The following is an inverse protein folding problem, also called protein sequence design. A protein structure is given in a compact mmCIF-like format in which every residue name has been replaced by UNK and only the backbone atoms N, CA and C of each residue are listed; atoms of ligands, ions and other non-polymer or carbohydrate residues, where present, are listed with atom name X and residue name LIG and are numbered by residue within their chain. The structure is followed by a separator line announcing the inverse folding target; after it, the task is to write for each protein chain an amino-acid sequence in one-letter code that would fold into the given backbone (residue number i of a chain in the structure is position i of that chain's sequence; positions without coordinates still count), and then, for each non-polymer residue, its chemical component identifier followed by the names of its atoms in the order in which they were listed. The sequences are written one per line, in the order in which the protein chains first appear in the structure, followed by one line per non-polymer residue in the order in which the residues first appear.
data_IF_848768899667
#
_entry.id   IF_848768899667
#
_cell.length_a   1.000
_cell.length_b   1.000
_cell.length_c   1.000
_cell.angle_alpha   90.00
_cell.angle_beta   90.00
_cell.angle_gamma   90.00
#
_symmetry.space_group_name_H-M   'P 1'
#
loop_
_entity.id
_entity.type
_entity.pdbx_description
1 polymer ?
#
# COMPACT_ATOMS: atom_id res chain seq x y z
N UNK A 1 -51.99 20.18 6.74
CA UNK A 1 -51.15 18.95 6.35
C UNK A 1 -49.64 18.21 6.53
N UNK A 2 -49.36 17.20 7.35
CA UNK A 2 -48.32 17.07 7.66
C UNK A 2 -47.94 15.97 6.83
N UNK A 3 -46.72 16.46 6.34
CA UNK A 3 -45.80 15.46 5.00
C UNK A 3 -45.35 14.19 6.03
N UNK A 4 -46.33 12.46 5.36
CA UNK A 4 -45.65 11.62 5.36
C UNK A 4 -44.43 11.15 4.74
N UNK A 5 -43.74 11.31 4.91
CA UNK A 5 -42.40 11.18 4.42
C UNK A 5 -42.00 9.65 4.66
N UNK A 6 -41.94 8.26 3.65
CA UNK A 6 -41.72 6.99 4.32
C UNK A 6 -40.15 7.30 4.63
N UNK A 7 -39.99 6.54 6.01
CA UNK A 7 -38.20 6.57 6.44
C UNK A 7 -37.74 5.58 5.65
N UNK A 8 -36.79 5.21 4.81
CA UNK A 8 -35.85 4.05 4.37
C UNK A 8 -34.64 3.95 5.09
N UNK A 9 -34.13 2.63 5.50
CA UNK A 9 -32.90 2.45 5.98
C UNK A 9 -32.37 1.32 4.79
N UNK A 10 -31.22 1.18 4.32
CA UNK A 10 -30.52 0.13 3.55
C UNK A 10 -29.51 -0.18 4.22
N UNK A 11 -29.28 -2.10 4.30
CA UNK A 11 -28.62 -2.48 5.36
C UNK A 11 -27.68 -3.24 4.20
N UNK A 12 -26.50 -3.34 4.16
CA UNK A 12 -25.77 -3.97 3.09
C UNK A 12 -25.00 -5.14 4.02
N UNK A 13 -24.53 -6.10 3.66
CA UNK A 13 -23.99 -7.36 4.23
C UNK A 13 -22.92 -8.05 3.00
N UNK A 14 -21.54 -8.64 3.64
CA UNK A 14 -20.78 -9.33 2.87
C UNK A 14 -20.58 -10.67 3.45
N UNK A 15 -20.91 -11.55 2.34
CA UNK A 15 -20.95 -13.19 2.87
C UNK A 15 -19.26 -14.07 1.94
N UNK A 16 -18.36 -14.09 3.14
CA UNK A 16 -17.48 -14.83 2.77
C UNK A 16 -17.62 -16.26 2.95
N UNK A 17 -18.06 -17.36 1.89
CA UNK A 17 -17.74 -18.37 2.37
C UNK A 17 -16.31 -19.30 2.06
N UNK A 18 -16.10 -20.11 2.79
CA UNK A 18 -15.04 -21.11 3.05
C UNK A 18 -14.64 -21.45 1.40
N UNK A 19 -13.19 -21.06 1.14
CA UNK A 19 -12.65 -21.49 0.06
C UNK A 19 -12.90 -22.79 0.09
N UNK A 20 -13.82 -22.65 -1.46
CA UNK A 20 -13.39 -23.99 -1.93
C UNK A 20 -12.09 -24.50 -2.29
N UNK A 21 -11.81 -25.86 -1.82
CA UNK A 21 -10.39 -26.59 -2.31
C UNK A 21 -9.84 -26.42 -3.50
N UNK A 22 -8.94 -25.01 -3.71
CA UNK A 22 -8.52 -25.20 -5.06
C UNK A 22 -7.26 -26.06 -4.97
N UNK A 23 -7.30 -26.64 -6.02
CA UNK A 23 -6.43 -27.82 -6.53
C UNK A 23 -5.41 -27.35 -6.36
N UNK A 24 -4.75 -26.11 -6.57
CA UNK A 24 -3.58 -25.43 -6.76
C UNK A 24 -3.03 -25.20 -5.34
N UNK A 25 -1.75 -25.31 -4.59
CA UNK A 25 -1.49 -25.03 -3.53
C UNK A 25 -1.05 -23.50 -3.18
N UNK A 26 -1.44 -22.36 -2.97
CA UNK A 26 -0.96 -21.18 -3.34
C UNK A 26 0.64 -20.78 -3.80
N UNK A 27 0.87 -20.09 -4.85
CA UNK A 27 2.21 -20.07 -5.11
C UNK A 27 2.56 -19.08 -3.70
N UNK A 28 3.60 -19.32 -3.14
CA UNK A 28 4.23 -18.35 -2.02
C UNK A 28 4.53 -17.39 -2.38
N UNK A 29 3.79 -16.16 -1.99
CA UNK A 29 4.05 -14.71 -2.83
C UNK A 29 5.95 -14.54 -2.54
N UNK A 30 6.62 -14.10 -3.31
CA UNK A 30 8.09 -13.93 -3.50
C UNK A 30 8.08 -12.73 -2.93
N UNK A 31 9.36 -12.94 -2.12
CA UNK A 31 9.38 -11.36 -1.11
C UNK A 31 10.48 -10.68 -2.01
N UNK A 32 10.04 -9.75 -1.87
CA UNK A 32 11.09 -8.93 -3.19
C UNK A 32 11.30 -7.99 -2.29
N UNK A 33 12.93 -7.31 -2.32
CA UNK A 33 13.76 -6.22 -1.46
C UNK A 33 13.54 -5.51 -2.57
N UNK A 34 13.34 -4.08 -1.70
CA UNK A 34 13.57 -2.74 -2.43
C UNK A 34 14.17 -1.88 -1.67
N UNK A 35 14.79 -0.96 -2.53
CA UNK A 35 15.38 0.05 -1.84
C UNK A 35 15.22 1.30 -2.08
N UNK A 36 15.04 2.23 -1.63
CA UNK A 36 15.19 3.56 -1.55
C UNK A 36 16.39 4.69 -1.33
N UNK A 37 16.89 5.27 -2.42
CA UNK A 37 18.09 6.09 -1.86
C UNK A 37 18.05 7.57 -2.47
N UNK A 38 18.75 8.06 -2.50
CA UNK A 38 19.16 9.81 -2.23
C UNK A 38 18.77 9.85 -4.05
N UNK A 39 19.27 9.02 -4.92
CA UNK A 39 19.08 8.54 -6.59
C UNK A 39 17.98 9.00 -7.21
N UNK A 40 16.74 8.25 -6.41
CA UNK A 40 15.42 7.05 -6.46
C UNK A 40 14.79 8.62 -6.28
N UNK A 41 14.92 9.81 -5.51
CA UNK A 41 14.14 10.89 -5.13
C UNK A 41 14.58 11.94 -6.00
N UNK A 42 12.82 12.42 -6.40
CA UNK A 42 13.18 14.24 -6.53
C UNK A 42 12.47 14.90 -5.77
N UNK A 43 13.25 15.12 -5.05
CA UNK A 43 12.63 16.05 -4.08
C UNK A 43 13.78 17.41 -3.62
N UNK A 44 12.96 18.43 -2.71
CA UNK A 44 13.92 19.62 -2.85
C UNK A 44 15.33 19.65 -1.84
N UNK A 45 14.99 18.35 -0.74
CA UNK A 45 16.15 17.76 -0.22
C UNK A 45 17.38 16.97 -0.46
N UNK A 46 17.08 17.16 -2.04
CA UNK A 46 18.17 15.98 -2.66
C UNK A 46 19.68 16.65 -2.83
N UNK A 47 19.75 17.75 -2.40
CA UNK A 47 21.28 18.30 -1.51
C UNK A 47 21.79 17.54 -0.66
N UNK A 48 21.05 17.82 0.33
CA UNK A 48 21.63 17.66 1.67
C UNK A 48 20.95 16.07 1.98
N UNK A 49 20.35 15.53 1.01
CA UNK A 49 20.27 13.95 1.55
C UNK A 49 21.73 13.22 0.20
N UNK A 50 22.00 14.12 -0.37
CA UNK A 50 23.67 13.54 -1.39
C UNK A 50 24.75 13.46 -0.60
N UNK A 51 24.77 14.73 0.37
CA UNK A 51 25.80 15.19 1.05
C UNK A 51 25.88 14.38 2.46
N UNK A 52 24.68 14.15 3.12
CA UNK A 52 24.55 13.17 4.45
C UNK A 52 24.44 11.64 3.98
N UNK A 53 23.99 11.36 3.22
CA UNK A 53 23.56 9.77 2.73
C UNK A 53 21.92 9.90 3.28
N UNK A 54 21.35 8.64 2.44
CA UNK A 54 20.19 8.65 2.23
C UNK A 54 20.08 7.27 1.83
N UNK A 55 19.40 6.25 2.87
CA UNK A 55 18.91 4.91 2.58
C UNK A 55 17.79 4.64 2.99
N UNK A 56 17.02 3.59 2.82
CA UNK A 56 15.54 3.06 3.08
C UNK A 56 15.68 1.57 2.51
N UNK A 57 15.82 0.65 3.13
CA UNK A 57 15.63 -0.52 2.55
C UNK A 57 14.25 -1.68 3.39
N UNK A 58 13.70 -2.27 2.58
CA UNK A 58 12.65 -2.99 2.94
C UNK A 58 12.57 -4.48 2.28
N UNK A 59 11.62 -5.15 2.58
CA UNK A 59 10.92 -6.15 1.67
C UNK A 59 9.35 -6.59 1.57
N UNK A 60 8.87 -7.05 0.76
CA UNK A 60 7.27 -7.00 0.72
C UNK A 60 7.26 -7.56 -0.68
N UNK A 61 6.25 -8.58 0.04
CA UNK A 61 5.31 -9.30 -0.97
C UNK A 61 5.19 -8.88 -2.50
N UNK A 62 5.39 -9.38 -3.78
CA UNK A 62 5.18 -9.00 -4.99
C UNK A 62 3.40 -9.24 -4.85
N UNK A 63 2.72 -10.11 -4.39
CA UNK A 63 1.62 -10.59 -4.77
C UNK A 63 0.67 -11.26 -3.12
N UNK A 64 -0.33 -10.75 -3.06
CA UNK A 64 -0.96 -11.30 -2.11
C UNK A 64 -2.84 -11.77 -2.05
N UNK A 65 -3.43 -12.28 -1.11
CA UNK A 65 -4.83 -12.30 -1.17
C UNK A 65 -5.24 -11.64 -1.07
N UNK A 66 -6.36 -10.81 -1.09
CA UNK A 66 -7.39 -9.68 -0.90
C UNK A 66 -7.91 -10.00 0.71
N UNK A 67 -7.87 -11.70 1.06
CA UNK A 67 -8.16 -12.48 2.54
C UNK A 67 -7.21 -12.15 3.49
N UNK A 68 -6.14 -11.87 2.95
CA UNK A 68 -4.77 -11.84 3.45
C UNK A 68 -4.30 -10.48 3.86
N UNK A 69 -3.72 -10.41 5.11
CA UNK A 69 -2.76 -8.84 5.07
C UNK A 69 -1.06 -9.39 4.45
N UNK A 70 -0.73 -7.97 3.60
CA UNK A 70 0.09 -7.87 3.18
C UNK A 70 1.26 -7.45 4.40
N UNK A 71 2.27 -8.27 4.41
CA UNK A 71 3.54 -8.51 5.65
C UNK A 71 4.34 -7.91 5.15
N UNK A 72 5.13 -7.17 5.56
CA UNK A 72 6.81 -6.51 5.19
C UNK A 72 7.31 -6.29 5.96
N UNK A 73 8.46 -5.69 5.93
CA UNK A 73 9.46 -4.98 6.46
C UNK A 73 10.22 -3.35 5.98
N UNK A 74 10.36 -2.75 6.71
CA UNK A 74 11.19 -1.64 6.37
C UNK A 74 12.22 -1.01 7.31
N UNK A 75 13.53 -0.30 6.87
CA UNK A 75 14.49 -0.28 7.62
C UNK A 75 14.79 0.53 7.18
N UNK A 76 15.01 1.82 8.19
CA UNK A 76 15.89 3.20 7.44
C UNK A 76 17.17 3.02 8.02
N UNK A 77 18.32 2.63 6.43
CA UNK A 77 19.53 2.47 7.06
C UNK A 77 20.04 3.74 7.29
N UNK A 78 19.94 4.59 6.80
CA UNK A 78 20.87 5.55 6.99
C UNK A 78 19.73 7.22 6.47
N UNK A 79 19.94 8.49 7.01
CA UNK A 79 19.55 9.34 6.80
C UNK A 79 20.08 10.65 7.82
N UNK A 80 20.52 11.42 6.88
CA UNK A 80 21.51 12.90 6.97
C UNK A 80 20.37 13.77 7.75
N UNK A 81 18.49 13.51 7.55
CA UNK A 81 17.52 14.66 7.71
C UNK A 81 16.87 13.53 8.57
N UNK A 82 16.07 14.36 9.76
CA UNK A 82 14.81 13.71 10.51
C UNK A 82 14.25 13.08 9.47
N UNK A 83 13.32 11.48 9.50
CA UNK A 83 12.65 11.14 8.68
C UNK A 83 11.08 11.11 10.01
N UNK A 84 10.06 12.39 9.83
CA UNK A 84 9.45 12.60 10.74
C UNK A 84 7.96 11.44 10.18
N UNK A 85 7.43 10.94 9.35
CA UNK A 85 6.63 9.93 9.37
C UNK A 85 7.16 8.94 8.15
N UNK A 86 6.53 7.77 8.22
CA UNK A 86 6.66 6.63 7.23
C UNK A 86 5.26 6.48 6.72
N UNK A 87 4.36 6.77 5.17
CA UNK A 87 3.24 5.85 4.90
C UNK A 87 3.14 5.35 3.98
N UNK A 88 2.43 4.51 4.13
CA UNK A 88 2.28 3.56 3.21
C UNK A 88 0.74 4.01 2.29
N UNK A 89 1.13 4.06 0.54
CA UNK A 89 -0.05 4.17 -0.21
C UNK A 89 -0.10 3.23 -1.00
N UNK A 90 -1.41 2.72 -0.60
CA UNK A 90 -2.29 1.38 -1.18
C UNK A 90 -2.85 2.42 -2.41
N UNK A 91 -2.49 1.90 -3.88
CA UNK A 91 -2.78 2.81 -5.14
C UNK A 91 -3.71 1.94 -6.25
N UNK A 92 -4.90 2.16 -6.66
CA UNK A 92 -5.20 1.61 -7.83
C UNK A 92 -4.97 1.60 -9.13
N UNK A 93 -4.33 1.18 -9.82
CA UNK A 93 -3.86 1.81 -11.35
C UNK A 93 -5.19 1.15 -12.10
N UNK A 94 -6.26 1.46 -12.96
CA UNK A 94 -6.95 1.43 -14.05
C UNK A 94 -6.38 2.18 -15.47
N UNK A 95 -6.17 0.59 -16.74
CA UNK A 95 -6.10 1.31 -17.59
C UNK A 95 -7.13 1.08 -18.98
N UNK A 96 -7.37 2.24 -19.39
CA UNK A 96 -8.23 1.81 -20.45
C UNK A 96 -7.72 1.61 -22.10
N UNK A 97 -8.37 0.86 -23.13
CA UNK A 97 -8.12 1.22 -24.40
C UNK A 97 -8.83 1.97 -25.05
N UNK A 98 -8.21 2.96 -25.59
CA UNK A 98 -9.34 4.20 -26.28
C UNK A 98 -8.98 4.30 -27.53
N UNK A 99 -9.33 3.83 -28.38
CA UNK A 99 -8.51 3.25 -29.85
C UNK A 99 -7.51 2.76 -29.99
N UNK A 100 -6.11 3.44 -30.33
CA UNK A 100 -4.81 2.78 -30.37
C UNK A 100 -4.15 3.19 -29.11
N UNK A 101 -4.55 3.40 -28.15
CA UNK A 101 -3.73 4.25 -26.88
C UNK A 101 -4.67 3.36 -25.68
N UNK A 102 -3.30 2.98 -24.82
CA UNK A 102 -3.66 2.92 -23.58
C UNK A 102 -3.59 3.94 -22.63
N UNK A 103 -5.05 4.53 -22.16
CA UNK A 103 -4.70 5.44 -21.22
C UNK A 103 -5.30 5.20 -19.70
N UNK A 104 -4.16 5.63 -18.95
CA UNK A 104 -4.37 4.60 -17.18
C UNK A 104 -4.59 6.08 -15.84
N UNK A 105 -5.15 5.86 -14.98
CA UNK A 105 -5.54 6.64 -13.86
C UNK A 105 -5.00 5.83 -12.39
N UNK A 106 -4.74 6.42 -11.72
CA UNK A 106 -4.04 6.30 -10.57
C UNK A 106 -5.25 6.61 -9.42
N UNK A 107 -5.31 6.13 -8.38
CA UNK A 107 -6.27 6.11 -7.76
C UNK A 107 -5.75 5.96 -5.72
N UNK A 108 -5.75 6.70 -5.01
CA UNK A 108 -5.36 6.56 -3.87
C UNK A 108 -6.59 5.96 -2.94
N UNK A 109 -6.37 4.22 -2.68
CA UNK A 109 -7.43 3.68 -1.85
C UNK A 109 -7.30 3.93 -0.24
N UNK A 110 -6.15 4.04 -0.05
CA UNK A 110 -5.89 3.94 1.65
C UNK A 110 -4.65 4.16 2.02
N UNK A 111 -4.23 5.39 2.75
CA UNK A 111 -2.90 5.88 3.69
C UNK A 111 -3.35 4.81 4.62
N UNK A 112 -1.66 4.60 5.03
CA UNK A 112 -1.40 3.92 6.15
C UNK A 112 -0.32 4.56 6.72
N UNK A 113 -0.46 5.32 7.81
CA UNK A 113 0.92 5.37 8.74
C UNK A 113 1.80 4.34 9.53
N UNK A 114 3.02 4.26 9.23
CA UNK A 114 3.64 2.93 9.96
C UNK A 114 4.42 3.65 10.90
N UNK A 115 4.86 4.91 10.97
CA UNK A 115 5.85 5.29 11.85
C UNK A 115 5.24 6.62 12.41
N UNK A 116 5.60 7.35 13.06
CA UNK A 116 5.65 8.72 13.44
C UNK A 116 7.14 8.98 14.72
N UNK A 117 7.06 10.80 14.20
CA UNK A 117 8.54 11.21 14.78
C UNK A 117 10.00 11.04 14.11
N UNK A 118 10.78 10.94 14.44
CA UNK A 118 12.08 11.08 13.81
C UNK A 118 12.27 9.58 13.94
N UNK A 119 12.39 8.53 13.10
CA UNK A 119 12.28 7.52 12.72
C UNK A 119 13.98 6.80 13.35
N UNK A 120 14.25 5.61 14.26
CA UNK A 120 15.32 5.26 14.94
C UNK A 120 16.15 4.59 13.27
N UNK A 121 17.33 4.95 13.08
CA UNK A 121 18.53 4.41 12.32
C UNK A 121 18.23 2.86 12.46
N UNK A 122 18.08 1.73 11.94
CA UNK A 122 18.74 0.44 11.58
C UNK A 122 17.48 -0.23 12.51
N UNK A 123 16.49 0.12 13.03
CA UNK A 123 15.57 -0.37 13.44
C UNK A 123 14.35 -0.92 12.39
N UNK A 124 14.48 -2.45 12.30
CA UNK A 124 12.99 -2.71 11.56
C UNK A 124 11.72 -2.12 12.01
N UNK A 125 10.75 -1.86 11.25
CA UNK A 125 9.39 -1.31 11.25
C UNK A 125 8.55 -2.65 10.52
N UNK A 126 7.81 -3.06 10.96
CA UNK A 126 6.92 -4.04 10.39
C UNK A 126 5.99 -3.61 9.57
N UNK A 127 5.67 -4.17 8.60
CA UNK A 127 4.74 -3.49 7.58
C UNK A 127 3.50 -4.84 8.04
N UNK A 128 2.54 -4.29 8.00
CA UNK A 128 1.11 -5.14 8.10
C UNK A 128 -0.32 -4.45 7.89
N UNK A 129 -0.33 -4.52 6.66
CA UNK A 129 -1.31 -3.95 5.76
C UNK A 129 -2.92 -4.31 5.91
N UNK A 130 -3.94 -4.41 6.07
CA UNK A 130 -5.44 -5.03 5.51
C UNK A 130 -5.56 -3.90 4.39
N UNK A 131 -6.02 -4.95 3.93
CA UNK A 131 -6.79 -4.77 2.38
C UNK A 131 -8.17 -4.10 2.57
N UNK A 132 -8.70 -3.10 2.51
CA UNK A 132 -9.96 -2.86 2.25
C UNK A 132 -10.95 -3.54 1.55
N UNK A 133 -11.34 -4.13 2.18
CA UNK A 133 -12.28 -5.26 1.07
C UNK A 133 -13.54 -4.72 0.38
N UNK A 134 -13.89 -3.50 0.58
CA UNK A 134 -15.11 -2.97 -0.19
C UNK A 134 -14.62 -2.25 -1.49
N UNK A 135 -13.11 -1.70 -1.40
CA UNK A 135 -12.47 -0.84 -2.08
C UNK A 135 -11.45 -1.59 -2.78
N UNK A 136 -11.17 -2.89 -2.57
CA UNK A 136 -10.44 -3.44 -3.45
C UNK A 136 -10.64 -5.15 -4.27
N UNK A 137 -10.24 -5.04 -5.27
CA UNK A 137 -10.35 -6.35 -6.01
C UNK A 137 -9.29 -6.56 -6.50
N UNK A 138 -9.32 -8.25 -7.23
CA UNK A 138 -8.16 -8.62 -7.59
C UNK A 138 -7.57 -8.17 -9.09
N UNK A 139 -6.45 -7.80 -9.20
CA UNK A 139 -5.89 -7.81 -10.39
C UNK A 139 -5.80 -8.56 -11.34
N UNK A 140 -6.37 -8.04 -12.64
CA UNK A 140 -6.98 -8.39 -14.02
C UNK A 140 -5.40 -8.90 -15.48
#
# INVERSE_FOLDING_TARGET
GYLHKALSTTLEFIIESEKAERLELPISPELVLFYITQDTQRHPLLSELKSGGFRVTGRIPTQCSLSCSLQGEIVVESSALPIQSIDIHLLRLESILVGDKIVSETSVIQTTQIADGDICRGLTLPIYLLLPRLLTCPTV
#
